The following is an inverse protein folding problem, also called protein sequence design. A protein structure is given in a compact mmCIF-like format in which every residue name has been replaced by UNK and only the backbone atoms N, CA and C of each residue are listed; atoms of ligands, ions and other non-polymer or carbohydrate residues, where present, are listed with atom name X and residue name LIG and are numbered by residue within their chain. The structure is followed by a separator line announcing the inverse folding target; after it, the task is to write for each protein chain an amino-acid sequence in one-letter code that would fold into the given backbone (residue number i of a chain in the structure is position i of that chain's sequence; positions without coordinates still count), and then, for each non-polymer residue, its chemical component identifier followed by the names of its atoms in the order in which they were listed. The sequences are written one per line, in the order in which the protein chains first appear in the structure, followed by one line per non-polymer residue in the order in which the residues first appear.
data_IF_420239127530
#
_entry.id   IF_420239127530
#
_cell.length_a   1.000
_cell.length_b   1.000
_cell.length_c   1.000
_cell.angle_alpha   90.00
_cell.angle_beta   90.00
_cell.angle_gamma   90.00
#
_symmetry.space_group_name_H-M   'P 1'
#
loop_
_entity.id
_entity.type
_entity.pdbx_description
1 polymer ?
#
# COMPACT_ATOMS: atom_id res chain seq x y z
N UNK A 1 3.24 -20.35 -0.76
CA UNK A 1 4.32 -19.18 -0.68
C UNK A 1 5.47 -18.56 0.41
N UNK A 2 6.30 -18.95 0.28
CA UNK A 2 7.49 -18.68 1.00
C UNK A 2 8.16 -17.00 0.81
N UNK A 3 7.93 -16.37 1.32
CA UNK A 3 8.68 -15.15 1.27
C UNK A 3 9.89 -14.67 1.63
N UNK A 4 10.85 -15.18 1.36
CA UNK A 4 12.36 -14.79 2.21
C UNK A 4 12.40 -13.35 2.31
N UNK A 5 12.30 -12.65 3.08
CA UNK A 5 12.67 -11.44 3.57
C UNK A 5 14.59 -11.18 3.56
N UNK A 6 15.09 -10.59 3.44
CA UNK A 6 16.26 -10.44 4.02
C UNK A 6 15.74 -9.01 4.54
N UNK A 7 16.77 -9.30 6.13
CA UNK A 7 16.54 -8.63 7.38
C UNK A 7 17.52 -7.06 7.14
N UNK A 8 17.18 -6.30 7.33
CA UNK A 8 17.03 -4.64 7.36
C UNK A 8 16.33 -3.64 7.64
N UNK A 9 15.36 -3.99 8.47
CA UNK A 9 14.17 -3.25 9.18
C UNK A 9 15.56 -1.94 9.80
N UNK A 10 16.04 -1.21 9.56
CA UNK A 10 17.03 -0.04 9.90
C UNK A 10 15.91 0.97 10.16
N UNK A 11 14.90 1.60 10.59
CA UNK A 11 14.13 3.02 10.72
C UNK A 11 14.43 3.47 11.86
N UNK A 12 15.37 4.43 11.57
CA UNK A 12 16.11 5.56 12.30
C UNK A 12 17.39 5.23 12.64
N UNK A 13 18.56 6.17 11.45
CA UNK A 13 19.32 7.25 11.81
C UNK A 13 19.11 8.20 10.57
N UNK A 14 19.75 9.20 10.34
CA UNK A 14 20.05 9.89 9.47
C UNK A 14 21.19 9.33 8.56
N UNK A 15 21.43 8.29 8.56
CA UNK A 15 22.74 7.68 7.70
C UNK A 15 21.58 6.66 7.07
N UNK A 16 20.63 6.85 6.23
CA UNK A 16 19.89 5.24 5.15
C UNK A 16 21.30 5.19 4.36
N UNK A 17 22.05 4.27 4.65
CA UNK A 17 22.90 3.85 3.58
C UNK A 17 22.62 3.38 2.25
N UNK A 18 21.55 2.28 2.55
CA UNK A 18 20.49 1.76 1.53
C UNK A 18 19.06 0.69 1.79
N UNK A 19 18.20 1.04 1.03
CA UNK A 19 16.98 0.24 1.33
C UNK A 19 16.87 -0.44 0.15
N UNK A 20 16.46 -1.43 0.11
CA UNK A 20 16.89 -2.39 -0.69
C UNK A 20 15.54 -3.43 0.03
N UNK A 21 14.62 -3.94 -0.99
CA UNK A 21 13.22 -4.40 -1.07
C UNK A 21 13.38 -5.50 -2.21
N UNK A 22 13.46 -6.55 -1.78
CA UNK A 22 12.94 -7.60 -3.04
C UNK A 22 12.23 -8.70 -2.61
N UNK A 23 10.87 -8.47 -3.27
CA UNK A 23 9.60 -9.14 -3.40
C UNK A 23 9.64 -10.62 -4.35
N UNK A 24 9.72 -12.02 -3.81
CA UNK A 24 9.92 -12.93 -4.45
C UNK A 24 8.56 -14.04 -4.53
N UNK A 25 7.71 -14.08 -5.31
CA UNK A 25 6.39 -14.99 -5.44
C UNK A 25 6.66 -16.25 -6.00
N UNK A 26 6.90 -17.74 -6.05
CA UNK A 26 7.10 -18.90 -6.35
C UNK A 26 5.68 -19.24 -6.36
N UNK A 27 5.56 -20.29 -7.71
CA UNK A 27 4.73 -21.65 -7.66
C UNK A 27 4.92 -22.86 -7.21
N UNK A 28 4.15 -22.75 -6.26
CA UNK A 28 4.23 -23.91 -5.07
C UNK A 28 4.71 -25.33 -5.47
N UNK A 29 4.10 -25.51 -7.39
CA UNK A 29 3.93 -26.89 -7.72
C UNK A 29 5.49 -27.40 -8.01
N UNK A 30 5.86 -26.24 -8.78
CA UNK A 30 7.33 -26.64 -9.71
C UNK A 30 8.41 -25.85 -9.50
N UNK A 31 7.90 -24.18 -8.55
CA UNK A 31 9.03 -23.94 -7.64
C UNK A 31 9.63 -22.88 -8.42
N UNK A 32 9.12 -22.33 -9.78
CA UNK A 32 9.26 -21.30 -10.50
C UNK A 32 8.63 -19.99 -9.80
N UNK A 33 9.42 -19.13 -10.54
CA UNK A 33 9.36 -17.51 -9.68
C UNK A 33 8.33 -16.95 -10.47
N UNK A 34 7.20 -16.43 -9.84
CA UNK A 34 6.11 -15.68 -10.41
C UNK A 34 6.22 -14.25 -10.47
N UNK A 35 6.01 -13.51 -11.83
CA UNK A 35 6.06 -12.43 -12.13
C UNK A 35 4.49 -11.93 -12.35
N UNK A 36 4.50 -10.54 -13.41
CA UNK A 36 3.08 -10.45 -13.94
C UNK A 36 2.75 -10.87 -15.11
N UNK A 37 3.77 -11.56 -15.54
CA UNK A 37 3.75 -12.26 -17.04
C UNK A 37 2.71 -13.82 -16.59
N UNK A 38 2.87 -14.06 -15.58
CA UNK A 38 2.25 -15.45 -14.58
C UNK A 38 0.69 -14.79 -14.90
N UNK A 39 0.70 -13.89 -14.25
CA UNK A 39 -1.23 -13.58 -14.21
C UNK A 39 -1.66 -12.99 -15.35
N UNK A 40 -1.05 -11.82 -16.29
CA UNK A 40 -1.94 -10.99 -17.25
C UNK A 40 -1.31 -11.39 -18.39
N UNK A 41 -2.35 -11.78 -19.53
CA UNK A 41 -1.27 -11.87 -21.11
C UNK A 41 -0.64 -10.66 -21.36
N UNK A 42 -0.12 -11.56 -22.34
CA UNK A 42 0.94 -10.30 -23.39
C UNK A 42 -0.09 -9.93 -23.98
N UNK A 43 0.50 -8.62 -24.91
CA UNK A 43 0.17 -7.84 -25.49
C UNK A 43 -1.68 -6.75 -24.84
N UNK A 44 -1.72 -7.32 -23.75
CA UNK A 44 -3.17 -6.97 -23.09
C UNK A 44 -3.22 -5.24 -22.33
N UNK A 45 -3.85 -4.65 -22.75
CA UNK A 45 -4.44 -2.98 -22.19
C UNK A 45 -4.12 -3.29 -20.94
N UNK A 46 -4.26 -4.50 -19.98
CA UNK A 46 -3.84 -4.26 -18.68
C UNK A 46 -2.52 -3.38 -17.86
N UNK A 47 -1.23 -3.73 -19.06
CA UNK A 47 -0.42 -2.98 -18.74
C UNK A 47 -0.44 -1.53 -18.80
N UNK A 48 -0.90 -1.03 -19.93
CA UNK A 48 -1.19 0.59 -20.01
C UNK A 48 -2.21 0.87 -18.36
N UNK A 49 -2.69 0.39 -17.93
CA UNK A 49 -3.73 0.50 -16.81
C UNK A 49 -2.82 -0.06 -15.48
N UNK A 50 -1.95 -0.32 -15.43
CA UNK A 50 -0.72 -0.95 -14.24
C UNK A 50 0.05 0.03 -14.21
N UNK A 51 0.86 0.68 -15.56
CA UNK A 51 1.65 1.87 -15.48
C UNK A 51 0.60 2.83 -15.30
N UNK A 52 -0.30 3.41 -15.23
CA UNK A 52 -0.90 4.16 -14.72
C UNK A 52 -1.19 4.07 -13.34
N UNK A 53 -1.54 3.29 -12.82
CA UNK A 53 -1.83 2.97 -11.36
C UNK A 53 -0.46 3.18 -10.49
N UNK A 54 0.81 2.88 -10.71
CA UNK A 54 2.32 3.24 -10.90
C UNK A 54 2.36 4.67 -10.60
N UNK A 55 1.85 5.02 -11.19
CA UNK A 55 2.27 6.89 -11.81
C UNK A 55 1.46 7.39 -10.91
N UNK A 56 -0.11 7.12 -10.57
CA UNK A 56 -0.79 8.08 -10.33
C UNK A 56 -0.79 7.78 -8.16
N UNK A 57 -0.21 6.53 -7.90
CA UNK A 57 0.10 5.74 -6.56
C UNK A 57 1.37 7.19 -6.29
N UNK A 58 2.54 6.48 -6.79
CA UNK A 58 3.37 7.71 -6.91
C UNK A 58 3.03 9.23 -6.95
N UNK A 59 2.04 9.69 -7.42
CA UNK A 59 2.02 11.33 -7.13
C UNK A 59 0.97 11.09 -6.15
N UNK A 60 0.36 10.44 -5.15
CA UNK A 60 -0.53 10.10 -4.63
C UNK A 60 0.84 10.75 -3.43
N UNK A 61 0.89 9.43 -2.90
CA UNK A 61 2.47 9.48 -1.98
C UNK A 61 3.26 10.15 -1.87
N UNK A 62 3.97 11.45 -2.92
CA UNK A 62 4.81 12.11 -2.65
C UNK A 62 3.75 13.43 -3.73
N UNK A 63 3.59 13.85 -3.19
CA UNK A 63 2.25 15.25 -3.59
C UNK A 63 3.60 16.90 -3.80
N UNK A 64 3.71 17.19 -4.60
CA UNK A 64 4.16 18.27 -5.15
C UNK A 64 6.03 18.38 -4.91
N UNK A 65 6.31 16.83 -5.07
CA UNK A 65 8.01 16.68 -4.73
C UNK A 65 8.26 16.49 -5.83
N UNK A 66 9.95 17.92 -6.47
CA UNK A 66 9.73 17.37 -7.69
C UNK A 66 11.18 15.07 -7.69
N UNK A 67 10.33 14.84 -8.80
CA UNK A 67 10.79 13.73 -9.09
C UNK A 67 11.23 13.19 -9.73
N UNK A 68 12.20 12.27 -9.99
CA UNK A 68 13.02 11.79 -11.29
C UNK A 68 11.88 10.57 -12.41
N UNK A 69 10.83 11.67 -12.93
CA UNK A 69 9.89 11.01 -13.79
C UNK A 69 10.30 10.17 -14.76
N UNK A 70 11.61 10.16 -14.97
CA UNK A 70 12.62 9.03 -15.76
C UNK A 70 12.45 7.59 -14.91
N UNK A 71 12.46 7.52 -13.56
CA UNK A 71 12.68 6.01 -12.93
C UNK A 71 11.43 5.66 -12.48
N UNK A 72 10.11 6.44 -12.47
CA UNK A 72 8.88 6.01 -12.43
C UNK A 72 8.38 5.54 -14.14
N UNK A 73 8.61 6.41 -14.98
CA UNK A 73 8.54 5.68 -16.56
C UNK A 73 9.60 4.31 -16.95
N UNK A 74 10.48 4.16 -16.15
CA UNK A 74 11.04 3.17 -16.08
C UNK A 74 10.36 2.12 -15.75
N UNK A 75 9.88 2.06 -14.80
CA UNK A 75 9.20 0.67 -14.03
C UNK A 75 8.26 0.76 -14.27
N UNK A 76 7.10 1.69 -14.95
CA UNK A 76 5.79 2.15 -15.39
C UNK A 76 6.17 1.62 -17.02
N UNK A 77 7.35 1.38 -17.50
CA UNK A 77 7.21 0.80 -18.90
C UNK A 77 6.69 -0.39 -19.61
N UNK A 78 6.25 -0.42 -20.62
CA UNK A 78 5.71 -2.22 -20.73
C UNK A 78 6.50 -3.20 -20.93
N UNK A 79 7.60 -3.13 -21.45
CA UNK A 79 8.63 -4.33 -21.45
C UNK A 79 9.20 -4.35 -20.03
N UNK A 80 9.18 -3.80 -18.96
CA UNK A 80 9.31 -3.79 -17.97
C UNK A 80 8.38 -4.62 -16.53
N UNK A 81 7.02 -4.12 -17.01
CA UNK A 81 5.91 -4.34 -16.37
C UNK A 81 5.85 -5.65 -16.36
N UNK A 82 5.60 -6.43 -17.24
CA UNK A 82 5.74 -8.05 -17.44
C UNK A 82 6.63 -9.05 -16.01
N UNK A 83 7.73 -8.48 -15.99
CA UNK A 83 9.17 -8.60 -15.45
C UNK A 83 9.16 -8.65 -13.68
N UNK A 84 7.94 -8.08 -13.14
CA UNK A 84 7.68 -7.44 -11.92
C UNK A 84 7.18 -8.48 -11.30
N UNK A 85 8.20 -8.59 -9.79
CA UNK A 85 7.38 -9.35 -9.11
C UNK A 85 6.48 -9.03 -8.38
N UNK A 86 5.51 -9.44 -7.75
CA UNK A 86 4.75 -8.86 -6.41
C UNK A 86 4.69 -10.19 -5.22
N UNK A 87 3.53 -9.40 -4.45
CA UNK A 87 2.90 -10.03 -3.64
C UNK A 87 1.88 -10.63 -3.56
N UNK A 88 1.19 -11.83 -3.17
CA UNK A 88 -0.01 -11.88 -3.69
C UNK A 88 -0.99 -11.65 -2.17
N UNK A 89 -1.65 -11.09 -1.97
CA UNK A 89 -2.18 -10.52 -0.61
C UNK A 89 -4.24 -11.10 -0.44
N UNK A 90 -4.61 -10.54 0.22
CA UNK A 90 -5.99 -11.05 0.48
C UNK A 90 -6.57 -9.74 -0.64
N UNK A 91 -7.15 -10.04 -1.19
CA UNK A 91 -7.94 -9.53 -2.31
C UNK A 91 -7.08 -7.82 -3.35
N UNK A 92 -5.54 -8.35 -2.97
CA UNK A 92 -4.89 -8.00 -4.06
C UNK A 92 -3.44 -8.57 -4.73
N UNK A 93 -3.19 -8.06 -5.79
CA UNK A 93 -1.59 -8.03 -5.59
C UNK A 93 -1.01 -6.64 -5.27
N UNK A 94 0.46 -6.47 -4.68
CA UNK A 94 1.00 -5.53 -3.94
C UNK A 94 2.51 -5.70 -4.68
N UNK A 95 2.98 -4.71 -5.55
CA UNK A 95 3.99 -4.68 -6.09
C UNK A 95 5.01 -3.73 -5.05
N UNK A 96 6.21 -4.14 -5.35
CA UNK A 96 6.93 -3.17 -3.68
C UNK A 96 8.34 -2.83 -4.82
N UNK A 97 8.57 -2.21 -5.17
CA UNK A 97 10.22 -2.27 -5.52
C UNK A 97 10.99 -0.58 -4.65
N UNK A 98 12.22 -0.65 -4.78
CA UNK A 98 12.93 0.67 -4.34
C UNK A 98 12.71 1.39 -5.62
N UNK A 99 12.70 3.20 -4.99
CA UNK A 99 13.10 4.14 -6.08
C UNK A 99 14.53 4.62 -5.37
N UNK A 100 15.26 4.45 -6.62
CA UNK A 100 16.77 5.61 -5.78
C UNK A 100 16.01 7.08 -6.28
N UNK A 101 16.79 8.25 -5.70
CA UNK A 101 16.86 9.58 -5.87
C UNK A 101 15.20 9.96 -6.68
N UNK A 102 14.17 9.19 -6.28
CA UNK A 102 13.22 9.33 -6.19
C UNK A 102 12.62 10.62 -5.99
N UNK A 103 12.66 11.05 -4.66
CA UNK A 103 12.42 12.43 -3.77
C UNK A 103 13.88 12.34 -2.93
N UNK A 104 14.14 13.80 -3.52
CA UNK A 104 14.87 14.31 -2.43
C UNK A 104 16.46 13.78 -2.76
N UNK A 105 16.95 13.42 -3.72
CA UNK A 105 17.70 12.45 -3.85
C UNK A 105 17.99 11.46 -2.44
N UNK A 106 17.06 10.79 -2.08
CA UNK A 106 16.53 9.31 -1.11
C UNK A 106 16.01 7.99 -1.40
N UNK A 107 16.43 6.96 -1.33
CA UNK A 107 15.66 5.74 -1.51
C UNK A 107 14.54 6.02 -0.77
N UNK A 108 13.45 5.51 -2.03
CA UNK A 108 12.05 5.47 -1.30
C UNK A 108 11.21 3.90 -1.70
N UNK A 109 10.54 3.32 -0.88
CA UNK A 109 10.05 2.42 -0.88
C UNK A 109 8.73 2.55 -1.18
N UNK A 110 8.11 2.05 -2.34
CA UNK A 110 6.92 2.09 -3.44
C UNK A 110 6.25 0.87 -3.15
N UNK A 111 5.03 1.11 -3.15
CA UNK A 111 4.17 -0.05 -3.10
C UNK A 111 2.39 0.49 -3.60
N UNK A 112 2.20 -0.65 -4.19
CA UNK A 112 0.80 -0.38 -5.45
C UNK A 112 0.71 -1.71 -5.36
N UNK A 113 -0.71 -1.28 -4.78
CA UNK A 113 -1.70 -2.23 -4.47
C UNK A 113 -2.50 -2.31 -6.04
N UNK A 114 -2.39 -3.42 -6.48
CA UNK A 114 -3.75 -3.64 -7.64
C UNK A 114 -4.81 -4.42 -6.98
N UNK A 115 -5.87 -4.44 -7.55
CA UNK A 115 -7.13 -4.87 -6.50
C UNK A 115 -7.57 -6.08 -7.27
N UNK A 116 -7.90 -7.26 -7.01
CA UNK A 116 -7.86 -8.08 -7.78
C UNK A 116 -9.34 -7.91 -8.65
N UNK A 117 -10.58 -7.22 -8.20
CA UNK A 117 -11.83 -6.31 -8.63
C UNK A 117 -10.97 -5.58 -9.80
N UNK A 118 -10.34 -5.21 -9.59
CA UNK A 118 -10.35 -3.62 -10.68
C UNK A 118 -9.41 -4.53 -12.07
N UNK A 119 -8.44 -5.64 -11.70
CA UNK A 119 -7.76 -6.23 -12.90
C UNK A 119 -8.16 -8.01 -13.05
N UNK A 120 -9.36 -8.44 -12.25
CA UNK A 120 -9.79 -9.70 -12.70
C UNK A 120 -10.21 -10.38 -13.86
N UNK A 121 -10.94 -9.37 -14.90
CA UNK A 121 -11.54 -9.38 -16.41
C UNK A 121 -9.95 -9.38 -17.37
N UNK A 122 -8.93 -8.97 -16.66
CA UNK A 122 -7.57 -9.29 -17.47
C UNK A 122 -6.92 -10.23 -17.19
N UNK A 123 -6.70 -11.08 -16.03
CA UNK A 123 -6.31 -12.20 -15.46
C UNK A 123 -6.58 -13.49 -16.45
N UNK A 124 -5.42 -14.42 -16.88
CA UNK A 124 -5.18 -15.61 -16.96
C UNK A 124 -6.68 -15.94 -16.27
N UNK A 125 -7.24 -17.61 -16.71
CA UNK A 125 -7.89 -18.19 -15.74
C UNK A 125 -7.62 -19.01 -14.58
N UNK A 126 -6.29 -19.70 -15.18
CA UNK A 126 -5.62 -19.78 -13.39
C UNK A 126 -5.30 -18.86 -12.30
N UNK A 127 -4.87 -18.00 -12.63
CA UNK A 127 -4.87 -16.59 -11.78
C UNK A 127 -5.99 -16.20 -10.96
N UNK A 128 -7.08 -16.25 -12.02
CA UNK A 128 -8.26 -15.61 -11.38
C UNK A 128 -9.08 -16.90 -10.57
N UNK A 129 -8.78 -17.84 -11.29
CA UNK A 129 -9.19 -19.08 -10.07
C UNK A 129 -8.39 -19.03 -8.80
N UNK A 130 -6.79 -18.97 -8.59
CA UNK A 130 -6.14 -18.86 -7.23
C UNK A 130 -6.49 -17.46 -6.52
N UNK A 131 -6.95 -16.42 -6.81
CA UNK A 131 -7.46 -15.40 -6.69
C UNK A 131 -8.84 -15.07 -5.86
N UNK A 132 -10.17 -16.49 -6.36
CA UNK A 132 -10.93 -15.89 -6.02
C UNK A 132 -11.42 -17.15 -4.62
N UNK A 133 -11.81 -16.18 -3.66
CA UNK A 133 -11.79 -15.96 -2.19
C UNK A 133 -13.07 -16.62 -1.84
N UNK A 134 -14.14 -16.75 -2.69
CA UNK A 134 -15.35 -16.65 -2.81
C UNK A 134 -15.67 -18.07 -1.62
N UNK A 135 -15.47 -19.13 -1.82
CA UNK A 135 -15.65 -20.24 -0.80
C UNK A 135 -14.36 -20.22 0.36
N UNK A 136 -13.60 -19.57 0.68
CA UNK A 136 -12.60 -19.35 2.14
C UNK A 136 -12.90 -18.41 2.82
N UNK A 137 -13.02 -18.86 4.27
CA UNK A 137 -13.11 -17.77 5.30
C UNK A 137 -12.14 -16.49 5.36
N UNK A 138 -12.74 -15.47 5.16
CA UNK A 138 -12.33 -14.18 5.42
C UNK A 138 -12.69 -13.73 6.34
N UNK A 139 -11.24 -13.03 7.06
CA UNK A 139 -11.16 -11.98 8.20
C UNK A 139 -11.07 -10.36 7.45
N UNK A 140 -11.73 -9.86 8.18
CA UNK A 140 -11.20 -8.25 8.26
C UNK A 140 -10.86 -8.09 9.77
N UNK A 141 -9.64 -7.27 9.36
CA UNK A 141 -9.32 -6.41 10.32
C UNK A 141 -8.83 -5.27 10.53
N UNK A 142 -9.47 -4.38 11.75
CA UNK A 142 -9.93 -3.10 11.79
C UNK A 142 -8.77 -2.74 12.72
N UNK A 143 -8.12 -1.47 12.81
CA UNK A 143 -7.10 -1.11 13.98
C UNK A 143 -7.61 0.33 14.37
N UNK A 144 -7.95 0.63 15.34
CA UNK A 144 -8.55 1.91 15.50
C UNK A 144 -7.49 2.83 16.59
N UNK A 145 -7.91 4.13 16.97
CA UNK A 145 -7.13 4.98 17.81
C UNK A 145 -5.39 5.84 17.19
N UNK A 146 -5.20 5.18 16.03
CA UNK A 146 -3.64 5.58 15.57
C UNK A 146 -3.94 6.27 14.87
N UNK A 147 -3.10 7.03 14.06
CA UNK A 147 -1.42 6.10 14.54
C UNK A 147 -0.53 6.20 15.62
N UNK A 148 0.37 5.06 16.01
CA UNK A 148 0.74 5.71 17.45
C UNK A 148 2.20 5.12 16.68
N UNK A 149 3.58 5.79 16.44
CA UNK A 149 4.69 5.68 16.16
C UNK A 149 5.01 4.40 16.05
N UNK A 150 5.38 3.98 17.46
CA UNK A 150 6.12 1.88 17.49
C UNK A 150 5.06 1.15 17.48
N UNK A 151 3.79 1.49 17.89
CA UNK A 151 2.73 0.41 17.81
C UNK A 151 2.31 0.48 16.29
N UNK A 152 1.94 1.16 15.39
CA UNK A 152 1.82 1.19 14.11
C UNK A 152 2.95 0.74 13.08
N UNK A 153 3.99 1.24 13.81
CA UNK A 153 5.28 0.62 12.64
C UNK A 153 5.52 -0.96 13.13
N UNK A 154 4.87 -1.31 14.47
CA UNK A 154 5.54 -3.05 14.63
C UNK A 154 3.92 -3.65 13.76
N UNK A 155 3.18 -3.08 13.94
CA UNK A 155 1.78 -3.48 13.19
C UNK A 155 1.74 -3.68 11.74
N UNK A 156 2.46 -2.60 11.04
CA UNK A 156 2.42 -2.81 9.44
C UNK A 156 3.98 -3.70 9.30
N UNK A 157 4.79 -3.94 10.27
CA UNK A 157 5.95 -5.00 9.84
C UNK A 157 5.02 -6.00 9.75
N UNK A 158 4.54 -6.80 11.03
CA UNK A 158 3.91 -7.48 11.18
C UNK A 158 2.53 -8.19 9.55
N UNK A 159 2.03 -7.20 9.52
CA UNK A 159 0.99 -7.10 8.70
C UNK A 159 2.02 -7.12 7.09
N UNK A 160 2.46 -6.70 6.70
CA UNK A 160 3.39 -7.03 5.41
C UNK A 160 3.98 -8.20 5.39
N UNK A 161 4.74 -8.97 6.90
CA UNK A 161 5.35 -10.19 6.80
C UNK A 161 3.92 -11.39 6.79
N UNK A 162 2.88 -11.00 6.77
CA UNK A 162 1.82 -12.27 6.62
C UNK A 162 1.16 -11.81 5.39
N UNK A 163 1.77 -10.55 4.63
CA UNK A 163 0.80 -10.52 3.49
C UNK A 163 -0.62 -10.00 3.32
N UNK A 164 -0.63 -9.44 5.20
CA UNK A 164 -2.42 -9.46 5.30
C UNK A 164 -2.52 -7.93 5.06
N UNK A 165 -3.72 -7.23 4.77
CA UNK A 165 -4.24 -6.24 4.66
C UNK A 165 -5.14 -5.62 6.18
N UNK A 166 -5.24 -4.63 5.96
CA UNK A 166 -6.03 -4.07 7.25
C UNK A 166 -6.97 -2.64 6.50
N UNK A 167 -7.62 -2.13 7.63
CA UNK A 167 -8.00 -0.98 7.85
C UNK A 167 -7.72 -0.15 9.34
N UNK A 168 -7.34 0.80 8.39
CA UNK A 168 -7.09 1.55 10.00
C UNK A 168 -7.67 3.11 10.32
N UNK A 169 -8.62 2.90 11.20
CA UNK A 169 -9.42 3.98 11.49
C UNK A 169 -8.84 5.08 12.14
N UNK A 170 -8.27 5.92 11.85
CA UNK A 170 -7.05 7.15 12.44
C UNK A 170 -7.86 8.49 13.09
N UNK A 171 -7.11 8.76 14.98
CA UNK A 171 -8.27 9.62 15.13
C UNK A 171 -6.74 11.07 14.39
N UNK A 172 -7.95 11.70 14.24
CA UNK A 172 -7.64 13.36 13.46
C UNK A 172 -5.98 14.06 14.09
N UNK A 173 -6.36 14.27 15.78
CA UNK A 173 -5.08 14.44 16.90
C UNK A 173 -3.79 13.19 16.46
N UNK A 174 -3.70 12.51 16.08
CA UNK A 174 -2.93 11.65 15.98
C UNK A 174 -2.50 11.47 14.70
N UNK A 175 -2.93 11.97 13.17
CA UNK A 175 -2.47 12.24 11.75
C UNK A 175 -1.95 13.43 12.49
N UNK A 176 -2.26 14.54 12.88
CA UNK A 176 -1.44 15.44 12.96
C UNK A 176 -0.23 15.50 13.57
N UNK A 177 -0.24 14.57 15.07
CA UNK A 177 1.36 14.42 15.33
C UNK A 177 2.08 13.41 14.73
N UNK A 178 1.63 12.23 14.08
CA UNK A 178 1.89 11.27 12.95
C UNK A 178 1.82 11.47 11.57
N UNK A 179 2.11 12.50 10.92
CA UNK A 179 1.54 12.19 9.57
C UNK A 179 2.66 11.46 8.70
N UNK A 180 3.69 11.01 9.16
CA UNK A 180 4.02 10.07 7.96
C UNK A 180 3.91 8.88 8.13
N UNK A 181 3.34 8.56 9.41
CA UNK A 181 3.27 7.24 10.02
C UNK A 181 1.79 6.63 9.35
N UNK A 182 0.65 7.97 9.26
CA UNK A 182 -0.58 7.67 8.53
C UNK A 182 -0.63 7.44 7.34
N UNK A 183 0.65 8.38 6.32
CA UNK A 183 0.51 8.08 4.89
C UNK A 183 1.41 6.50 4.58
N UNK A 184 2.26 6.03 5.67
CA UNK A 184 2.92 4.96 5.94
C UNK A 184 2.11 3.83 5.55
N UNK A 185 0.96 3.29 6.47
CA UNK A 185 -0.73 2.95 6.08
C UNK A 185 -1.16 2.75 4.85
N UNK A 186 -1.31 3.97 4.24
CA UNK A 186 -1.64 3.95 3.11
C UNK A 186 -0.72 3.29 2.11
N UNK A 187 0.84 3.85 2.19
CA UNK A 187 1.62 3.25 1.34
C UNK A 187 1.81 1.74 1.53
N UNK A 188 1.64 1.16 2.79
CA UNK A 188 1.77 -0.16 2.79
C UNK A 188 0.67 -0.84 2.27
N UNK A 189 -0.39 -0.36 2.03
CA UNK A 189 -1.55 -0.88 0.75
C UNK A 189 -2.40 -1.34 1.78
N UNK A 190 -2.86 -0.26 2.92
CA UNK A 190 -3.41 -0.44 3.95
C UNK A 190 -4.62 0.69 3.96
N UNK A 191 -5.98 0.18 3.90
CA UNK A 191 -7.23 1.40 4.48
C UNK A 191 -6.88 1.93 5.06
N UNK A 192 -6.68 3.65 5.42
CA UNK A 192 -7.41 4.85 5.89
C UNK A 192 -8.79 5.26 6.40
N UNK A 193 -8.88 5.38 7.15
CA UNK A 193 -10.40 5.77 7.80
C UNK A 193 -10.18 6.79 8.90
N UNK A 194 -11.49 7.59 8.57
CA UNK A 194 -11.62 8.57 10.25
C UNK A 194 -12.02 7.80 11.28
N UNK A 195 -11.53 8.14 12.02
CA UNK A 195 -12.15 7.75 13.49
C UNK A 195 -11.82 9.44 14.54
N UNK A 196 -12.84 10.50 14.13
CA UNK A 196 -12.97 11.20 14.72
C UNK A 196 -11.94 12.05 14.84
N UNK A 197 -11.90 13.53 15.22
CA UNK A 197 -10.57 14.19 15.23
C UNK A 197 -10.07 14.28 16.47
N UNK A 198 -10.85 13.77 17.44
CA UNK A 198 -10.88 13.94 19.06
C UNK A 198 -10.76 12.72 19.93
N UNK A 199 -11.40 11.79 19.14
CA UNK A 199 -12.02 10.51 19.57
C UNK A 199 -12.89 10.76 20.59
N UNK A 200 -14.17 11.42 20.56
CA UNK A 200 -14.81 12.37 21.37
C UNK A 200 -15.91 11.13 21.98
N UNK A 201 -16.28 10.94 23.22
CA UNK A 201 -17.11 9.68 23.68
C UNK A 201 -18.57 10.26 22.72
N UNK A 202 -19.51 9.24 22.57
CA UNK A 202 -21.00 9.70 22.64
C UNK A 202 -21.81 10.48 23.67
N UNK A 203 -21.38 10.29 24.49
CA UNK A 203 -21.93 10.90 25.58
C UNK A 203 -21.48 12.53 25.72
N UNK A 204 -20.17 12.95 25.00
CA UNK A 204 -19.63 14.45 24.76
C UNK A 204 -20.70 15.18 23.22
N UNK A 205 -21.02 14.30 22.64
CA UNK A 205 -21.62 14.36 21.26
C UNK A 205 -23.44 14.61 21.35
N UNK A 206 -23.56 16.04 21.80
CA UNK A 206 -25.16 16.16 22.28
C UNK A 206 -25.35 16.86 20.97
N UNK A 207 -24.93 17.33 19.67
CA UNK A 207 -25.28 18.02 18.98
C UNK A 207 -24.83 17.43 17.34
N UNK A 208 -26.05 16.92 16.40
CA UNK A 208 -25.55 16.47 15.43
C UNK A 208 -24.38 17.83 14.35
N UNK A 209 -24.64 19.12 14.61
CA UNK A 209 -23.47 20.20 13.69
C UNK A 209 -22.20 20.03 14.33
N UNK A 210 -22.18 19.34 15.61
CA UNK A 210 -20.73 19.11 16.30
C UNK A 210 -19.85 18.03 15.56
N UNK A 211 -20.84 16.64 15.32
CA UNK A 211 -20.48 15.82 14.84
C UNK A 211 -20.07 15.74 13.74
N UNK A 212 -20.70 16.80 12.43
CA UNK A 212 -20.73 17.52 10.63
C UNK A 212 -19.23 17.96 11.25
N UNK A 213 -19.10 18.49 11.66
CA UNK A 213 -17.95 19.19 11.69
C UNK A 213 -16.89 19.07 12.18
N UNK A 214 -16.72 17.78 13.15
CA UNK A 214 -15.57 16.92 13.54
C UNK A 214 -15.46 15.98 12.52
N UNK A 215 -16.59 15.62 11.70
CA UNK A 215 -16.11 14.68 10.20
C UNK A 215 -15.40 15.65 9.10
N UNK A 216 -15.93 16.97 8.79
CA UNK A 216 -14.98 17.22 7.80
C UNK A 216 -13.89 17.92 8.13
N UNK A 217 -13.43 17.91 9.56
CA UNK A 217 -12.12 18.39 9.60
C UNK A 217 -11.26 17.20 9.46
N UNK A 218 -11.76 16.02 9.94
CA UNK A 218 -10.62 14.73 9.77
C UNK A 218 -10.71 14.89 8.82
N UNK A 219 -11.97 14.97 7.70
CA UNK A 219 -11.96 14.21 6.14
C UNK A 219 -10.55 15.04 5.57
N UNK A 220 -10.73 16.99 5.63
CA UNK A 220 -9.85 17.47 5.27
C UNK A 220 -8.63 17.42 5.81
N UNK A 221 -8.10 17.00 7.09
CA UNK A 221 -7.05 16.80 7.22
C UNK A 221 -6.00 15.36 6.80
N UNK A 222 -7.22 14.52 6.70
CA UNK A 222 -7.03 12.80 6.17
C UNK A 222 -6.62 13.58 4.67
N UNK A 223 -7.07 14.21 4.12
CA UNK A 223 -7.14 14.36 2.38
C UNK A 223 -5.07 15.21 2.16
N UNK A 224 -5.09 16.49 3.83
CA UNK A 224 -4.12 17.19 3.22
C UNK A 224 -2.85 16.22 3.71
N UNK A 225 -2.75 15.22 4.70
CA UNK A 225 -1.55 14.74 5.11
C UNK A 225 -1.39 13.35 4.76
N UNK A 226 -1.91 12.27 4.20
CA UNK A 226 -2.56 10.80 3.98
C UNK A 226 -2.70 11.07 2.12
N UNK A 227 -3.39 11.72 1.74
CA UNK A 227 -3.62 11.83 0.32
C UNK A 227 -5.35 11.46 -0.02
#
# INVERSE_FOLDING_TARGET
IRSSRSRNDTFDTEETVYLTSRVFSYDLLDGAPLTLRDVFPEGSIVWQRISRAIEERFALCYPGTPHDGTAIRRLADADTLPGLSFLPCAGRFLLTFPLEGAVDGKWQLVQVPLLYRDYREFMIAEADRQTDNSARPIIALTYDDGPVLNVTRTLLRNLNRYGASATFFCVGTQVEKWPDMARRELDCGHTVGSHTMEHAYAEDIHDASLLLKDREQTLALHAAQVG
#
